data_IF_706918363609
#
_entry.id   IF_706918363609
#
_cell.length_a   1.000
_cell.length_b   1.000
_cell.length_c   1.000
_cell.angle_alpha   90.00
_cell.angle_beta   90.00
_cell.angle_gamma   90.00
#
_symmetry.space_group_name_H-M   'P 1'
#
loop_
_entity.id
_entity.type
_entity.pdbx_description
1 polymer ?
#
# COMPACT_ATOMS: atom_id res chain seq x y z
N UNK A 1 48.65 -30.71 50.71
CA UNK A 1 47.60 -30.92 50.03
C UNK A 1 46.32 -29.77 49.60
N UNK A 2 46.40 -28.97 50.39
CA UNK A 2 44.86 -27.72 50.60
C UNK A 2 45.82 -26.83 49.67
N UNK A 3 46.89 -26.45 49.49
CA UNK A 3 47.44 -25.31 48.53
C UNK A 3 47.12 -25.35 47.09
N UNK A 4 46.68 -26.50 46.87
CA UNK A 4 47.02 -26.88 45.36
C UNK A 4 45.59 -27.06 44.86
N UNK A 5 43.95 -26.67 45.38
CA UNK A 5 43.21 -26.65 45.25
C UNK A 5 42.63 -25.44 44.93
N UNK A 6 43.61 -24.54 45.95
CA UNK A 6 43.09 -22.62 46.26
C UNK A 6 43.71 -21.97 44.60
N UNK A 7 44.53 -23.06 43.87
CA UNK A 7 45.01 -22.28 42.78
C UNK A 7 44.56 -22.58 41.58
N UNK A 8 43.62 -23.69 41.47
CA UNK A 8 42.77 -24.06 40.69
C UNK A 8 41.61 -23.29 40.80
N UNK A 9 41.09 -23.07 41.60
CA UNK A 9 39.92 -22.50 42.04
C UNK A 9 39.61 -21.38 41.06
N UNK A 10 41.31 -20.56 41.41
CA UNK A 10 41.40 -18.73 41.34
C UNK A 10 41.70 -19.03 39.78
N UNK A 11 41.99 -20.00 38.97
CA UNK A 11 42.25 -20.21 37.53
C UNK A 11 40.98 -20.30 36.91
N UNK A 12 40.17 -20.78 37.17
CA UNK A 12 38.95 -20.94 37.16
C UNK A 12 37.77 -19.87 36.81
N UNK A 13 38.49 -19.03 37.76
CA UNK A 13 37.35 -17.93 38.20
C UNK A 13 37.52 -16.59 36.94
N UNK A 14 39.20 -16.96 37.10
CA UNK A 14 39.77 -16.16 35.64
C UNK A 14 39.18 -16.34 34.28
N UNK A 15 39.29 -17.56 34.29
CA UNK A 15 38.56 -18.06 32.76
C UNK A 15 37.37 -17.54 32.15
N UNK A 16 36.20 -17.47 33.68
CA UNK A 16 34.67 -16.93 34.04
C UNK A 16 34.49 -15.83 33.48
N UNK A 17 35.36 -15.41 33.61
CA UNK A 17 35.37 -13.47 33.91
C UNK A 17 36.29 -12.95 32.53
N UNK A 18 36.52 -13.96 31.88
CA UNK A 18 36.89 -13.40 30.07
C UNK A 18 36.26 -13.99 29.09
N UNK A 19 35.22 -14.54 29.88
CA UNK A 19 33.82 -15.01 28.60
C UNK A 19 32.77 -14.29 28.65
N UNK A 20 32.72 -13.48 29.49
CA UNK A 20 31.81 -12.31 29.47
C UNK A 20 31.62 -11.04 29.02
N UNK A 21 32.96 -10.74 28.30
CA UNK A 21 32.88 -9.83 27.30
C UNK A 21 32.75 -9.64 26.03
N UNK A 22 32.51 -10.78 25.53
CA UNK A 22 32.06 -11.14 24.39
C UNK A 22 30.55 -11.52 24.00
N UNK A 23 29.44 -10.90 24.50
CA UNK A 23 28.40 -10.57 23.88
C UNK A 23 27.82 -9.52 23.33
N UNK A 24 28.52 -10.15 21.91
CA UNK A 24 28.27 -8.86 20.44
C UNK A 24 27.24 -9.07 20.99
N UNK A 25 26.83 -7.79 21.15
CA UNK A 25 24.85 -7.02 20.84
C UNK A 25 25.25 -7.15 19.73
N UNK A 26 24.47 -8.00 19.03
CA UNK A 26 23.61 -8.25 17.88
C UNK A 26 22.68 -7.36 18.21
N UNK A 27 22.50 -6.40 17.88
CA UNK A 27 21.69 -5.51 17.64
C UNK A 27 20.66 -5.98 16.34
N UNK A 28 19.68 -6.95 16.61
CA UNK A 28 18.78 -6.79 15.48
C UNK A 28 18.33 -5.50 15.15
N UNK A 29 18.89 -4.68 14.41
CA UNK A 29 17.93 -3.85 13.95
C UNK A 29 16.75 -4.66 12.92
N UNK A 30 15.88 -4.56 13.18
CA UNK A 30 14.77 -5.07 12.41
C UNK A 30 14.89 -4.33 11.30
N UNK A 31 14.89 -4.76 9.89
CA UNK A 31 15.30 -4.35 8.96
C UNK A 31 13.39 -3.92 8.76
N UNK A 32 13.23 -2.72 9.28
CA UNK A 32 12.03 -1.82 9.14
C UNK A 32 11.92 -2.10 7.55
N UNK A 33 11.34 -2.93 6.81
CA UNK A 33 11.44 -3.13 5.68
C UNK A 33 9.65 -2.45 5.27
N UNK A 34 10.25 -1.14 5.02
CA UNK A 34 9.44 0.19 4.35
C UNK A 34 8.46 -1.03 3.60
N UNK A 35 7.03 -1.63 3.59
CA UNK A 35 6.42 -2.75 2.68
C UNK A 35 6.16 -1.31 1.85
N UNK A 36 5.91 -0.32 1.76
CA UNK A 36 5.45 1.08 0.44
C UNK A 36 6.63 1.59 -0.12
N UNK A 37 8.04 0.89 -0.49
CA UNK A 37 8.94 1.46 -1.22
C UNK A 37 8.78 0.77 -2.48
N UNK A 38 8.14 2.20 -3.32
CA UNK A 38 7.99 1.64 -4.72
C UNK A 38 9.65 2.05 -5.44
N UNK A 39 10.04 0.65 -6.07
CA UNK A 39 11.25 0.93 -7.12
C UNK A 39 11.22 1.76 -7.54
N UNK A 40 11.96 2.87 -8.23
CA UNK A 40 12.66 3.73 -8.24
C UNK A 40 12.53 3.76 -10.44
N UNK A 41 12.62 3.12 -10.54
CA UNK A 41 12.20 2.38 -12.26
C UNK A 41 10.92 2.83 -12.65
N UNK A 42 10.06 2.46 -11.13
CA UNK A 42 8.65 2.39 -11.83
C UNK A 42 7.77 3.91 -11.05
N UNK A 43 8.78 4.46 -10.39
CA UNK A 43 8.22 6.01 -9.98
C UNK A 43 8.60 6.69 -11.12
N UNK A 44 9.71 6.32 -12.16
CA UNK A 44 10.30 7.55 -13.30
C UNK A 44 9.53 7.22 -14.10
N UNK A 45 8.31 5.95 -14.55
CA UNK A 45 7.60 5.75 -15.18
C UNK A 45 6.14 5.99 -15.18
N UNK A 46 5.56 6.73 -13.92
CA UNK A 46 4.44 7.39 -13.87
C UNK A 46 3.82 8.27 -14.39
N UNK A 47 2.77 8.09 -15.19
CA UNK A 47 1.98 9.02 -16.37
C UNK A 47 1.73 10.32 -15.52
N UNK A 48 2.20 11.29 -16.32
CA UNK A 48 1.54 12.57 -15.78
C UNK A 48 0.52 13.41 -15.22
N UNK A 49 -0.72 12.02 -15.34
CA UNK A 49 -2.24 12.49 -14.79
C UNK A 49 -2.30 11.97 -13.75
N UNK A 50 -1.59 10.38 -13.97
CA UNK A 50 -1.45 9.58 -12.36
C UNK A 50 -0.58 10.67 -11.23
N UNK A 51 0.43 11.08 -11.77
CA UNK A 51 1.31 12.07 -10.91
C UNK A 51 0.62 13.26 -10.30
N UNK A 52 -0.19 13.75 -10.98
CA UNK A 52 -0.87 15.21 -10.58
C UNK A 52 -2.37 14.46 -10.00
N UNK A 53 -2.86 13.59 -10.26
CA UNK A 53 -4.26 12.58 -9.47
C UNK A 53 -3.51 12.62 -7.89
N UNK A 54 -2.17 11.65 -7.84
CA UNK A 54 -1.33 11.97 -6.74
C UNK A 54 -1.75 13.12 -6.01
N UNK A 55 -0.88 14.37 -6.58
CA UNK A 55 -0.98 15.36 -5.99
C UNK A 55 -2.14 15.95 -5.02
N UNK A 56 -3.31 15.76 -5.87
CA UNK A 56 -4.30 16.40 -5.68
C UNK A 56 -4.56 15.34 -4.09
N UNK A 57 -4.65 14.38 -4.06
CA UNK A 57 -4.88 13.36 -2.85
C UNK A 57 -4.08 13.45 -1.70
N UNK A 58 -2.99 13.67 -2.19
CA UNK A 58 -1.92 14.32 -1.20
C UNK A 58 -2.08 15.52 -0.09
N UNK A 59 -2.58 16.82 -1.20
CA UNK A 59 -3.16 18.07 -0.72
C UNK A 59 -4.11 18.04 0.22
N UNK A 60 -4.98 16.76 0.00
CA UNK A 60 -6.37 16.74 0.59
C UNK A 60 -5.99 15.76 2.16
N UNK A 61 -4.53 15.29 2.03
CA UNK A 61 -4.30 14.53 3.63
C UNK A 61 -4.52 14.96 4.43
N UNK A 62 -3.93 16.15 5.05
CA UNK A 62 -4.06 16.61 6.12
C UNK A 62 -4.90 17.04 6.19
N UNK A 63 -6.23 17.83 5.50
CA UNK A 63 -7.57 18.48 5.44
C UNK A 63 -8.61 17.34 5.90
N UNK A 64 -8.26 16.07 5.83
CA UNK A 64 -8.66 15.20 6.02
C UNK A 64 -8.89 14.40 7.09
N UNK A 65 -7.39 14.79 7.82
CA UNK A 65 -7.32 14.29 8.71
C UNK A 65 -7.65 14.53 10.07
N UNK A 66 -7.92 16.25 9.74
CA UNK A 66 -7.98 17.19 10.69
C UNK A 66 -9.72 17.56 11.09
N UNK A 67 -10.16 16.74 9.79
CA UNK A 67 -11.42 16.67 9.68
C UNK A 67 -11.54 15.37 10.30
N UNK A 68 -11.64 14.71 10.45
CA UNK A 68 -11.69 13.08 10.69
C UNK A 68 -11.64 13.27 12.53
N UNK A 69 -10.40 14.08 12.82
CA UNK A 69 -10.38 14.32 14.18
C UNK A 69 -11.24 15.00 14.86
N UNK A 70 -11.71 16.18 14.21
CA UNK A 70 -13.31 17.00 14.96
C UNK A 70 -14.21 15.86 15.14
N UNK A 71 -14.55 14.33 14.92
CA UNK A 71 -15.40 13.83 14.99
C UNK A 71 -16.96 14.71 14.00
N UNK A 72 -16.66 15.91 13.59
CA UNK A 72 -17.69 16.11 12.65
C UNK A 72 -17.74 15.86 11.09
N UNK A 73 -18.85 14.77 10.82
CA UNK A 73 -19.38 14.00 9.56
C UNK A 73 -19.44 15.21 8.33
N UNK A 74 -20.59 16.34 8.84
CA UNK A 74 -20.37 16.98 8.25
C UNK A 74 -19.05 17.91 7.31
N UNK A 75 -17.90 18.34 8.07
CA UNK A 75 -16.44 18.60 7.95
C UNK A 75 -15.98 17.73 6.83
N UNK A 76 -15.67 16.36 7.38
CA UNK A 76 -15.29 15.73 6.78
C UNK A 76 -15.94 15.02 5.43
N UNK A 77 -17.07 15.26 5.10
CA UNK A 77 -17.51 15.82 3.77
C UNK A 77 -17.85 16.48 2.91
N UNK A 78 -17.49 17.80 3.75
CA UNK A 78 -17.48 18.81 2.58
C UNK A 78 -16.10 18.61 2.22
N UNK A 79 -14.81 18.53 3.11
CA UNK A 79 -13.04 18.52 2.37
C UNK A 79 -13.32 16.87 1.30
N UNK A 80 -13.94 15.81 1.38
CA UNK A 80 -14.13 15.01 0.65
C UNK A 80 -14.65 15.37 -0.92
N UNK A 81 -15.93 15.82 -0.39
CA UNK A 81 -16.62 16.47 -2.18
C UNK A 81 -15.75 17.69 -2.81
N UNK A 82 -15.22 18.61 -2.18
CA UNK A 82 -14.02 19.27 -2.62
C UNK A 82 -12.84 18.56 -3.12
N UNK A 83 -12.31 17.49 -2.88
CA UNK A 83 -11.22 16.94 -3.23
C UNK A 83 -11.82 16.37 -4.56
N UNK A 84 -12.92 15.32 -4.88
CA UNK A 84 -13.70 14.98 -5.93
C UNK A 84 -13.77 16.17 -6.95
N UNK A 85 -14.22 17.39 -6.64
CA UNK A 85 -14.59 18.46 -7.10
C UNK A 85 -13.00 18.65 -8.53
N UNK A 86 -11.72 18.83 -7.07
CA UNK A 86 -11.15 19.05 -7.87
C UNK A 86 -10.52 17.90 -8.59
N UNK A 87 -10.42 16.48 -8.64
CA UNK A 87 -9.97 15.49 -9.25
C UNK A 87 -11.06 15.57 -10.62
N UNK A 88 -12.52 15.76 -10.41
CA UNK A 88 -12.87 15.86 -11.68
C UNK A 88 -12.89 16.80 -12.72
N UNK A 89 -11.88 18.35 -11.89
CA UNK A 89 -11.66 18.88 -13.07
C UNK A 89 -10.60 18.47 -13.55
N UNK A 90 -9.30 17.60 -12.80
CA UNK A 90 -8.04 17.27 -13.61
C UNK A 90 -8.60 15.82 -14.64
N UNK A 91 -9.31 15.32 -14.41
CA UNK A 91 -10.01 14.10 -15.54
C UNK A 91 -11.23 13.64 -15.43
N UNK A 92 -11.82 15.29 -16.31
CA UNK A 92 -13.69 15.40 -16.64
C UNK A 92 -14.49 14.56 -16.93
N UNK A 93 -13.92 12.81 -17.77
CA UNK A 93 -13.94 11.86 -18.17
C UNK A 93 -14.19 10.86 -17.55
N UNK A 94 -13.32 11.01 -16.06
CA UNK A 94 -13.00 10.22 -15.02
C UNK A 94 -12.37 8.96 -15.60
N UNK A 95 -11.83 8.76 -16.74
CA UNK A 95 -11.38 7.80 -17.46
C UNK A 95 -9.46 8.25 -17.66
N UNK A 96 -9.09 6.73 -16.57
CA UNK A 96 -7.41 6.61 -17.01
C UNK A 96 -7.19 5.36 -17.56
N UNK A 97 -5.58 5.91 -18.09
CA UNK A 97 -4.93 4.79 -18.70
C UNK A 97 -3.45 4.37 -18.62
N UNK A 98 -3.45 3.39 -18.29
CA UNK A 98 -1.75 2.83 -18.33
C UNK A 98 -1.11 3.91 -16.93
N UNK A 99 -2.45 3.32 -15.86
CA UNK A 99 -2.01 3.75 -14.34
C UNK A 99 -0.89 2.44 -13.55
N UNK A 100 0.10 3.21 -12.77
CA UNK A 100 0.57 1.93 -12.36
C UNK A 100 0.15 1.56 -10.81
N UNK A 101 -0.31 0.68 -10.56
CA UNK A 101 -0.77 -0.03 -9.30
C UNK A 101 -0.02 -1.11 -8.21
N UNK A 102 0.26 -0.98 -7.26
CA UNK A 102 0.88 -2.10 -6.63
C UNK A 102 -0.81 -3.00 -5.90
N UNK A 103 -0.20 -3.98 -6.17
CA UNK A 103 -1.65 -5.33 -5.88
C UNK A 103 -1.90 -5.90 -4.30
N UNK A 104 -2.61 -5.14 -3.68
CA UNK A 104 -2.85 -5.54 -2.43
C UNK A 104 -3.45 -6.69 -2.20
N UNK A 105 -4.36 -7.16 -3.30
CA UNK A 105 -5.27 -8.29 -2.99
C UNK A 105 -6.01 -8.18 -3.87
N UNK A 106 -6.53 -9.91 -3.91
CA UNK A 106 -7.76 -10.20 -4.84
C UNK A 106 -8.50 -11.13 -4.14
N UNK A 107 -9.62 -10.72 -4.45
CA UNK A 107 -10.89 -11.52 -3.45
C UNK A 107 -12.10 -11.88 -4.52
N UNK A 108 -12.14 -12.85 -4.01
CA UNK A 108 -13.67 -13.82 -4.60
C UNK A 108 -15.00 -13.66 -3.82
N UNK A 109 -16.18 -12.85 -4.22
CA UNK A 109 -17.47 -13.12 -3.60
C UNK A 109 -18.23 -14.81 -3.84
N UNK A 110 -18.78 -14.78 -3.39
CA UNK A 110 -19.94 -15.98 -3.43
C UNK A 110 -20.52 -16.18 -4.94
N UNK A 111 -20.57 -15.05 -5.64
CA UNK A 111 -20.73 -14.82 -6.95
C UNK A 111 -19.68 -14.80 -7.96
N UNK A 112 -18.66 -15.24 -7.24
CA UNK A 112 -17.21 -15.17 -8.00
C UNK A 112 -17.00 -14.19 -8.59
N UNK A 113 -17.45 -13.05 -8.38
CA UNK A 113 -16.97 -11.86 -8.62
C UNK A 113 -15.75 -11.27 -8.18
N UNK A 114 -14.49 -11.14 -8.79
CA UNK A 114 -13.65 -10.47 -8.39
C UNK A 114 -13.50 -9.14 -8.10
N UNK A 115 -12.83 -8.75 -6.80
CA UNK A 115 -12.38 -7.64 -6.31
C UNK A 115 -10.97 -7.43 -6.32
N UNK A 116 -10.12 -6.32 -6.68
CA UNK A 116 -8.95 -6.04 -6.90
C UNK A 116 -8.71 -4.42 -6.14
N UNK A 117 -8.02 -4.75 -4.77
CA UNK A 117 -7.02 -4.06 -3.77
C UNK A 117 -5.98 -3.89 -4.23
N UNK A 118 -5.63 -2.15 -4.63
CA UNK A 118 -4.29 -2.12 -4.49
C UNK A 118 -4.37 -0.32 -4.23
N UNK A 119 -2.66 -0.47 -4.59
CA UNK A 119 -2.25 1.23 -3.89
C UNK A 119 -1.44 2.02 -5.00
N UNK A 120 -2.01 2.95 -5.02
CA UNK A 120 -1.14 3.82 -6.04
C UNK A 120 0.37 4.63 -5.25
N UNK A 121 0.80 5.16 -6.27
CA UNK A 121 2.22 5.85 -5.93
C UNK A 121 2.64 6.45 -4.71
N UNK A 122 1.32 7.41 -4.37
CA UNK A 122 0.62 8.21 -3.76
C UNK A 122 0.19 7.65 -2.51
N UNK A 123 0.42 6.39 -2.03
CA UNK A 123 -0.28 5.43 -1.22
C UNK A 123 -1.67 5.45 -0.74
N UNK A 124 -2.31 5.94 -1.41
CA UNK A 124 -3.96 6.03 -1.20
C UNK A 124 -4.63 4.30 -2.07
N UNK A 125 -5.54 4.11 -1.86
CA UNK A 125 -6.16 2.56 -2.08
C UNK A 125 -6.78 2.85 -3.38
N UNK A 126 -7.33 2.13 -4.58
CA UNK A 126 -7.74 2.10 -5.53
C UNK A 126 -8.44 0.62 -5.42
N UNK A 127 -9.76 0.60 -5.54
CA UNK A 127 -10.40 -0.49 -4.91
C UNK A 127 -11.24 -1.04 -7.05
N UNK A 128 -10.71 -2.06 -7.23
CA UNK A 128 -11.92 -2.85 -8.82
C UNK A 128 -13.14 -3.06 -8.19
N UNK A 129 -14.37 -2.56 -8.68
CA UNK A 129 -15.24 -2.72 -7.89
C UNK A 129 -15.86 -3.89 -9.23
N UNK A 130 -16.70 -4.55 -8.36
CA UNK A 130 -16.97 -6.52 -8.53
C UNK A 130 -16.99 -6.51 -10.03
N UNK A 131 -15.56 -7.50 -10.42
CA UNK A 131 -15.29 -7.64 -12.07
C UNK A 131 -15.97 -8.96 -12.08
N UNK A 132 -17.35 -9.81 -12.76
CA UNK A 132 -17.92 -10.24 -12.85
C UNK A 132 -17.46 -11.28 -13.78
N UNK A 133 -17.35 -12.30 -13.31
CA UNK A 133 -16.72 -13.46 -14.73
C UNK A 133 -17.17 -13.53 -16.07
N UNK A 134 -17.83 -13.05 -16.14
CA UNK A 134 -18.47 -12.52 -17.83
C UNK A 134 -18.01 -11.67 -18.38
N UNK A 135 -16.92 -10.73 -17.52
CA UNK A 135 -15.93 -10.10 -18.07
C UNK A 135 -14.29 -10.73 -18.22
N UNK A 136 -14.58 -11.31 -18.57
CA UNK A 136 -13.49 -12.68 -19.13
C UNK A 136 -11.96 -11.82 -19.38
N UNK A 137 -11.82 -10.83 -19.97
CA UNK A 137 -10.76 -10.04 -20.14
C UNK A 137 -10.33 -9.70 -19.31
N UNK A 138 -10.60 -8.59 -18.44
CA UNK A 138 -10.10 -8.25 -17.47
C UNK A 138 -10.03 -9.51 -15.62
N UNK A 139 -11.02 -10.28 -15.81
CA UNK A 139 -11.33 -11.66 -14.87
C UNK A 139 -9.90 -12.45 -15.19
N UNK A 140 -9.68 -12.89 -16.74
CA UNK A 140 -8.38 -14.05 -16.73
C UNK A 140 -7.09 -13.12 -16.60
N UNK A 141 -7.13 -11.82 -16.67
CA UNK A 141 -5.95 -11.34 -16.69
C UNK A 141 -5.58 -11.17 -15.09
N UNK A 142 -6.13 -10.94 -14.16
CA UNK A 142 -6.34 -11.28 -12.65
C UNK A 142 -5.86 -12.77 -12.26
N UNK A 143 -6.08 -13.28 -13.02
CA UNK A 143 -5.57 -14.78 -12.67
C UNK A 143 -3.98 -14.76 -12.13
N UNK A 144 -3.53 -14.71 -12.96
CA UNK A 144 -1.74 -14.15 -13.18
C UNK A 144 -1.30 -13.04 -12.30
N UNK A 145 -2.16 -12.59 -11.33
CA UNK A 145 -1.62 -11.12 -10.79
C UNK A 145 -1.28 -11.69 -9.14
N UNK A 146 -0.63 -11.35 -8.73
CA UNK A 146 -0.20 -11.75 -7.06
C UNK A 146 -0.06 -10.37 -6.31
N UNK A 147 -0.44 -10.15 -4.79
CA UNK A 147 -0.07 -9.51 -4.40
C UNK A 147 1.28 -9.19 -4.37
N UNK A 148 1.44 -8.13 -4.21
CA UNK A 148 2.76 -7.08 -4.21
C UNK A 148 3.15 -6.96 -5.51
N UNK A 149 2.16 -7.26 -6.87
CA UNK A 149 2.88 -7.42 -7.75
C UNK A 149 2.76 -5.72 -8.85
N UNK A 150 3.24 -5.14 -9.16
CA UNK A 150 3.00 -3.87 -10.35
C UNK A 150 2.64 -3.99 -11.27
N UNK A 151 1.41 -3.78 -11.65
CA UNK A 151 0.23 -3.97 -12.75
C UNK A 151 0.21 -2.40 -13.42
N UNK A 152 0.16 -2.29 -14.85
CA UNK A 152 -0.56 -0.85 -15.29
C UNK A 152 -1.84 -1.55 -15.55
N UNK A 153 -2.86 -0.64 -15.14
CA UNK A 153 -4.71 -0.44 -15.32
C UNK A 153 -5.00 0.59 -15.93
N UNK A 154 -5.81 0.47 -16.99
CA UNK A 154 -6.93 1.27 -17.47
C UNK A 154 -8.13 0.99 -17.37
N UNK A 155 -8.91 2.58 -17.06
CA UNK A 155 -10.72 1.85 -16.44
C UNK A 155 -10.97 3.71 -16.34
N UNK A 156 -12.00 3.76 -15.59
CA UNK A 156 -12.74 4.40 -15.13
C UNK A 156 -12.77 4.61 -13.41
N UNK A 157 -12.79 6.23 -12.83
CA UNK A 157 -12.71 6.15 -11.46
C UNK A 157 -13.95 6.45 -10.93
N UNK A 158 -14.83 5.79 -9.84
CA UNK A 158 -16.52 5.45 -9.65
C UNK A 158 -16.38 7.00 -8.62
N UNK A 159 -17.01 8.04 -9.10
CA UNK A 159 -17.51 8.83 -8.44
C UNK A 159 -19.00 8.87 -7.20
N UNK A 160 -19.37 7.88 -7.60
CA UNK A 160 -21.18 7.84 -7.22
C UNK A 160 -20.36 7.56 -5.36
N UNK A 161 -21.13 8.13 -5.18
CA UNK A 161 -21.26 8.26 -3.45
C UNK A 161 -21.30 6.69 -2.84
N UNK A 162 -22.29 6.52 -3.41
CA UNK A 162 -23.23 4.96 -2.44
C UNK A 162 -21.93 3.66 -2.92
N UNK A 163 -21.17 3.85 -3.84
CA UNK A 163 -20.24 2.97 -4.24
C UNK A 163 -18.82 3.27 -3.72
N UNK A 164 -18.53 4.65 -3.00
CA UNK A 164 -17.35 4.74 -2.58
C UNK A 164 -17.13 3.62 -0.82
N UNK A 165 -16.36 3.46 -0.66
CA UNK A 165 -15.91 2.14 0.13
C UNK A 165 -15.44 3.15 1.50
N UNK A 166 -14.57 3.96 1.32
CA UNK A 166 -14.37 4.98 2.45
C UNK A 166 -13.89 6.56 1.70
N UNK A 167 -13.70 7.48 2.79
CA UNK A 167 -13.21 8.74 2.31
C UNK A 167 -11.81 8.50 1.35
N UNK A 168 -11.01 7.75 1.87
CA UNK A 168 -9.56 7.55 1.60
C UNK A 168 -9.55 6.21 0.32
N UNK A 169 -10.61 5.89 -0.09
CA UNK A 169 -10.53 4.55 -1.42
C UNK A 169 -11.31 5.36 -2.41
N UNK A 170 -10.79 4.87 -3.19
CA UNK A 170 -11.39 5.41 -4.66
C UNK A 170 -11.95 4.17 -5.17
N UNK A 171 -13.25 3.77 -6.01
CA UNK A 171 -13.75 2.89 -6.59
C UNK A 171 -13.31 2.69 -8.28
N UNK A 172 -12.77 2.29 -8.61
CA UNK A 172 -12.41 2.29 -10.05
C UNK A 172 -13.19 0.94 -10.90
N UNK A 173 -13.71 1.24 -11.90
CA UNK A 173 -13.95 0.03 -12.93
C UNK A 173 -12.63 -0.06 -13.92
N UNK A 174 -12.04 -1.17 -13.95
CA UNK A 174 -10.80 -1.42 -14.69
C UNK A 174 -11.42 -2.16 -15.95
N UNK A 175 -10.96 -1.79 -17.10
CA UNK A 175 -10.74 -2.52 -18.43
C UNK A 175 -9.89 -3.01 -18.93
N UNK A 176 -8.92 -2.98 -18.29
CA UNK A 176 -7.30 -3.79 -18.66
C UNK A 176 -6.65 -3.68 -17.34
N UNK A 177 -6.23 -4.73 -17.17
CA UNK A 177 -4.94 -5.31 -16.23
C UNK A 177 -3.90 -5.83 -16.74
N UNK A 178 -2.58 -5.10 -16.70
CA UNK A 178 -1.33 -6.30 -17.19
C UNK A 178 -0.47 -5.86 -16.36
N UNK A 179 0.22 -7.17 -16.14
CA UNK A 179 1.60 -7.14 -15.21
C UNK A 179 2.70 -6.78 -15.63
N UNK A 180 3.03 -6.07 -15.09
CA UNK A 180 4.34 -5.40 -14.94
C UNK A 180 5.88 -6.30 -15.04
N UNK A 181 6.09 -7.45 -15.76
CA UNK A 181 7.55 -8.07 -15.44
C UNK A 181 8.81 -7.55 -15.41
#
# INVERSE_FOLDING_TARGET
MRLYYQQEAQRISKMKLKVKAFLVLITFIPAVVNADHWPQSIMESIDVKEAAFCRVLDSYTQQIGEAEASKNDIRVRRVYDKQVMDIKALIPTAEFQDWIIKVQSITLDSLLNATLKATLPCHKTIFGLAIPPTNTMTYEQLADVGRGDYVLVSGKLNFDRDKRLTPQEFGANFSSIVGLN
#
